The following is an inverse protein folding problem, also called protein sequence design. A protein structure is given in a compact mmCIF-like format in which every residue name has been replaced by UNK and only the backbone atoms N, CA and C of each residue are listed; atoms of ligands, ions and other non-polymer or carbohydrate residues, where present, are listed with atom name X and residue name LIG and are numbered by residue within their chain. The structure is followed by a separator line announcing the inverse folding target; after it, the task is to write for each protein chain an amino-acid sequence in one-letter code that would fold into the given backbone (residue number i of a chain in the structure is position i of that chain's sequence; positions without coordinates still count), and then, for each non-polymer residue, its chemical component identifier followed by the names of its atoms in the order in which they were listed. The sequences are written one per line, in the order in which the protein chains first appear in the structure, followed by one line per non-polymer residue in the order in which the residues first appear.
data_IF_393827537426
#
_entry.id   IF_393827537426
#
_cell.length_a   1.000
_cell.length_b   1.000
_cell.length_c   1.000
_cell.angle_alpha   90.00
_cell.angle_beta   90.00
_cell.angle_gamma   90.00
#
_symmetry.space_group_name_H-M   'P 1'
#
loop_
_entity.id
_entity.type
_entity.pdbx_description
1 polymer ?
#
# COMPACT_ATOMS: atom_id res chain seq x y z
N UNK A 1 -4.52 -12.15 6.03
CA UNK A 1 -3.98 -10.48 6.05
C UNK A 1 -4.34 -10.14 4.27
N UNK A 2 -4.44 -11.27 2.87
CA UNK A 2 -5.41 -11.34 1.74
C UNK A 2 -6.31 -10.08 1.57
N UNK A 3 -7.67 -10.62 2.14
CA UNK A 3 -8.90 -10.09 2.88
C UNK A 3 -8.52 -8.68 3.19
N UNK A 4 -7.95 -8.33 4.11
CA UNK A 4 -8.05 -6.73 4.88
C UNK A 4 -7.29 -6.21 3.37
N UNK A 5 -6.33 -6.81 2.48
CA UNK A 5 -5.48 -6.00 1.86
C UNK A 5 -6.45 -5.49 0.42
N UNK A 6 -6.98 -6.62 -0.18
CA UNK A 6 -7.96 -6.50 -1.19
C UNK A 6 -8.93 -5.53 -0.97
N UNK A 7 -9.30 -5.48 1.18
CA UNK A 7 -10.48 -4.58 1.00
C UNK A 7 -9.94 -3.16 1.03
N UNK A 8 -8.50 -2.83 1.77
CA UNK A 8 -8.30 -1.72 1.54
C UNK A 8 -7.74 -1.47 0.32
N UNK A 9 -7.51 -1.78 -0.77
CA UNK A 9 -6.94 -1.47 -2.14
C UNK A 9 -8.09 -0.92 -2.67
N UNK A 10 -9.59 -1.73 -2.16
CA UNK A 10 -11.13 -1.15 -3.20
C UNK A 10 -11.40 0.39 -2.74
N UNK A 11 -10.67 1.17 -1.25
CA UNK A 11 -11.66 2.23 -0.89
C UNK A 11 -11.11 3.11 -1.77
N UNK A 12 -9.97 3.63 -2.64
CA UNK A 12 -9.72 4.59 -2.65
C UNK A 12 -10.40 5.11 -4.23
N UNK A 13 -11.02 3.97 -4.76
CA UNK A 13 -10.98 3.97 -5.96
C UNK A 13 -10.26 3.98 -6.99
N UNK A 14 -9.34 2.90 -6.61
CA UNK A 14 -8.11 2.29 -7.22
C UNK A 14 -8.74 0.80 -8.04
N UNK A 15 -9.07 0.68 -9.44
CA UNK A 15 -9.81 -0.74 -9.75
C UNK A 15 -8.75 -1.57 -9.62
N UNK A 16 -8.83 -2.47 -8.63
CA UNK A 16 -7.96 -3.57 -8.42
C UNK A 16 -8.04 -4.56 -9.46
N UNK A 17 -7.47 -4.82 -10.75
CA UNK A 17 -7.39 -5.56 -11.68
C UNK A 17 -6.17 -6.84 -11.49
N UNK A 18 -6.83 -8.12 -10.67
CA UNK A 18 -6.27 -8.90 -10.53
C UNK A 18 -5.21 -9.61 -10.80
N UNK A 19 -5.71 -9.44 -13.03
CA UNK A 19 -4.70 -9.62 -13.76
C UNK A 19 -3.83 -8.81 -14.19
N UNK A 20 -3.56 -7.50 -13.46
CA UNK A 20 -2.70 -6.76 -13.98
C UNK A 20 -1.01 -6.98 -13.09
N UNK A 21 0.45 -7.12 -13.76
CA UNK A 21 1.11 -7.41 -13.31
C UNK A 21 1.57 -6.81 -12.25
N UNK A 22 1.29 -5.17 -12.30
CA UNK A 22 1.77 -4.17 -11.46
C UNK A 22 0.77 -4.17 -10.09
N UNK A 23 -0.35 -5.12 -9.94
CA UNK A 23 -0.85 -5.09 -8.82
C UNK A 23 -0.61 -6.05 -8.05
N UNK A 24 -0.18 -7.02 -8.64
CA UNK A 24 0.75 -7.73 -7.79
C UNK A 24 2.14 -8.05 -6.94
N UNK A 25 2.86 -6.95 -7.74
CA UNK A 25 4.35 -6.51 -7.32
C UNK A 25 3.83 -5.65 -6.06
N UNK A 26 3.42 -4.68 -6.09
CA UNK A 26 2.66 -3.89 -5.03
C UNK A 26 1.59 -4.42 -3.70
N UNK A 27 1.47 -5.07 -3.98
CA UNK A 27 0.90 -5.93 -2.92
C UNK A 27 1.91 -6.79 -2.42
N UNK A 28 2.64 -7.39 -3.14
CA UNK A 28 3.94 -8.49 -2.68
C UNK A 28 4.56 -7.26 -1.35
N UNK A 29 5.03 -5.75 -1.98
CA UNK A 29 5.14 -5.08 -1.45
C UNK A 29 5.16 -5.19 0.01
N UNK A 30 4.02 -4.48 -0.31
CA UNK A 30 3.04 -4.30 0.99
C UNK A 30 2.92 -5.64 2.22
N UNK A 31 2.88 -6.48 1.77
CA UNK A 31 2.92 -7.85 2.64
C UNK A 31 4.39 -8.10 3.32
N UNK A 32 5.46 -7.82 2.33
CA UNK A 32 7.18 -7.50 3.09
C UNK A 32 7.07 -6.31 4.06
N UNK A 33 6.70 -5.15 3.42
CA UNK A 33 6.96 -4.45 4.15
C UNK A 33 6.22 -4.20 6.00
N UNK A 34 4.71 -4.92 6.05
CA UNK A 34 3.96 -4.86 6.82
C UNK A 34 4.08 -5.77 7.64
N UNK A 35 5.03 -7.02 7.31
CA UNK A 35 4.86 -8.42 7.87
C UNK A 35 4.13 -9.15 9.01
N UNK A 36 2.47 -8.69 8.79
CA UNK A 36 1.52 -9.07 9.38
C UNK A 36 0.94 -7.45 10.71
N UNK A 37 1.76 -6.74 10.97
CA UNK A 37 1.63 -5.90 12.09
C UNK A 37 0.29 -4.65 10.94
N UNK A 38 -0.48 -4.96 11.37
CA UNK A 38 -1.78 -4.75 10.74
C UNK A 38 -2.24 -2.80 10.97
N UNK A 39 -1.42 -2.41 11.99
CA UNK A 39 -1.19 -1.01 12.43
C UNK A 39 -0.31 -0.31 11.22
N UNK A 40 0.26 -1.14 11.28
CA UNK A 40 1.65 -0.65 9.55
C UNK A 40 1.24 -0.17 8.51
N UNK A 41 -0.01 -1.57 8.37
CA UNK A 41 -0.54 -1.72 7.02
C UNK A 41 -1.57 -0.73 6.79
N UNK A 42 -2.24 -0.19 7.62
CA UNK A 42 -3.18 0.97 7.84
C UNK A 42 -2.56 1.82 7.44
N UNK A 43 -1.63 2.30 8.40
CA UNK A 43 -0.78 3.96 8.29
C UNK A 43 -0.14 3.70 6.86
N UNK A 44 0.32 2.92 6.41
CA UNK A 44 0.81 2.85 4.87
C UNK A 44 -0.24 2.75 4.09
N UNK A 45 -1.66 2.18 3.75
CA UNK A 45 -2.30 2.57 3.20
C UNK A 45 -2.59 4.15 2.56
N UNK A 46 -2.65 4.47 4.27
CA UNK A 46 -2.97 6.27 4.27
C UNK A 46 -2.07 7.18 3.51
N UNK A 47 -0.89 6.35 3.75
CA UNK A 47 0.02 7.47 3.05
C UNK A 47 0.27 7.01 1.07
N UNK A 48 0.15 5.90 1.25
CA UNK A 48 -0.43 5.44 -0.55
C UNK A 48 -1.15 6.28 -1.02
N UNK A 49 -2.50 6.58 -0.13
CA UNK A 49 -3.77 7.00 -0.97
C UNK A 49 -2.94 8.92 -0.51
N UNK A 50 -2.72 9.52 -0.14
CA UNK A 50 -1.85 10.52 0.22
C UNK A 50 -1.20 10.94 -0.45
N UNK A 51 -0.30 10.37 -0.76
CA UNK A 51 1.00 10.72 -2.34
C UNK A 51 0.33 10.13 -3.48
N UNK A 52 -0.44 9.12 -3.26
CA UNK A 52 -1.36 9.33 -4.91
C UNK A 52 -2.22 10.27 -5.27
N UNK A 53 -3.27 11.13 -4.03
CA UNK A 53 -3.87 11.74 -4.51
C UNK A 53 -3.08 13.66 -4.97
N UNK A 54 -2.46 13.45 -4.16
CA UNK A 54 -0.99 14.82 -4.29
C UNK A 54 -0.60 14.46 -5.97
N UNK A 55 -0.28 13.74 -6.36
CA UNK A 55 0.60 13.32 -7.30
C UNK A 55 -0.44 13.12 -8.52
N UNK A 56 -1.69 12.98 -8.27
CA UNK A 56 -2.70 12.65 -9.67
C UNK A 56 -2.47 11.44 -10.24
N UNK A 57 -1.91 10.14 -9.20
CA UNK A 57 -1.46 9.51 -9.80
C UNK A 57 -2.73 8.47 -9.32
N UNK A 58 -2.93 7.34 -11.21
CA UNK A 58 -4.23 6.66 -10.72
C UNK A 58 -4.27 4.97 -10.36
N UNK A 59 -2.80 4.65 -10.24
CA UNK A 59 -3.05 3.55 -9.59
C UNK A 59 -1.45 3.00 -8.76
N UNK A 60 -1.65 2.35 -8.02
CA UNK A 60 -0.97 1.70 -6.87
C UNK A 60 0.12 0.97 -7.23
N UNK A 61 1.37 1.41 -8.03
CA UNK A 61 2.93 0.63 -7.81
C UNK A 61 3.71 0.31 -6.65
N UNK A 62 4.51 -0.34 -7.18
CA UNK A 62 5.86 -0.42 -6.57
C UNK A 62 6.75 0.64 -5.70
N UNK A 63 6.65 1.53 -6.69
CA UNK A 63 7.45 2.77 -6.01
C UNK A 63 6.49 3.75 -5.69
N UNK A 64 5.29 3.60 -5.58
CA UNK A 64 4.25 4.57 -4.75
C UNK A 64 4.27 4.04 -3.62
N UNK A 65 4.25 2.52 -3.06
CA UNK A 65 4.37 2.12 -1.88
C UNK A 65 6.15 1.79 -1.05
N UNK A 66 6.57 1.63 -1.97
CA UNK A 66 8.05 2.08 -1.46
C UNK A 66 8.18 3.71 -0.95
N UNK A 67 7.69 4.97 -1.99
CA UNK A 67 7.25 5.87 -1.60
C UNK A 67 6.86 5.99 -0.22
N UNK A 68 5.24 5.76 0.20
CA UNK A 68 4.22 5.73 1.01
C UNK A 68 5.70 5.40 2.16
N UNK A 69 6.12 3.79 2.40
CA UNK A 69 6.64 3.71 3.23
C UNK A 69 7.81 4.50 4.01
N UNK A 70 8.63 5.03 2.72
CA UNK A 70 9.22 6.24 3.09
C UNK A 70 9.23 7.52 4.27
N UNK A 71 7.69 7.95 3.89
CA UNK A 71 7.75 9.10 4.97
C UNK A 71 6.70 8.31 6.51
N UNK A 72 6.55 6.88 6.40
CA UNK A 72 6.51 6.59 8.12
C UNK A 72 7.76 6.18 8.98
N UNK A 73 7.29 6.92 10.10
CA UNK A 73 8.17 6.72 11.09
C UNK A 73 7.74 5.09 11.73
N UNK A 74 8.46 4.19 11.49
CA UNK A 74 8.41 3.08 12.65
C UNK A 74 9.49 3.06 13.48
N UNK A 75 8.60 2.96 14.45
CA UNK A 75 9.42 2.73 15.84
C UNK A 75 9.53 1.46 15.95
N UNK A 76 11.29 0.90 16.16
CA UNK A 76 11.63 -0.22 16.48
C UNK A 76 11.57 -0.63 18.27
N UNK A 77 11.34 -1.45 18.33
CA UNK A 77 11.42 -1.87 19.51
C UNK A 77 12.55 -2.21 20.09
N UNK A 78 13.25 -1.55 20.27
CA UNK A 78 14.64 -1.93 21.23
C UNK A 78 14.41 -2.79 22.02
#
# INVERSE_FOLDING_TARGET
MQFVLQRQWKKPGFGQDDADFTDARAAAAVVRLTAGNFRLLQRLFMQIERIARINEIAAITEEVVEAAAQTLVIGNAN
#
